data_IF_517854882376
#
_entry.id   IF_517854882376
#
_cell.length_a   1.000
_cell.length_b   1.000
_cell.length_c   1.000
_cell.angle_alpha   90.00
_cell.angle_beta   90.00
_cell.angle_gamma   90.00
#
_symmetry.space_group_name_H-M   'P 1'
#
loop_
_entity.id
_entity.type
_entity.pdbx_description
1 polymer ?
#
# COMPACT_ATOMS: atom_id res chain seq x y z
N UNK A 1 -16.98 23.86 -3.04
CA UNK A 1 -16.98 23.03 -4.12
C UNK A 1 -15.49 23.05 -4.61
N UNK A 2 -14.30 24.09 -4.65
CA UNK A 2 -13.15 23.84 -4.93
C UNK A 2 -12.51 22.57 -4.46
N UNK A 3 -12.93 22.42 -3.01
CA UNK A 3 -11.81 21.59 -2.52
C UNK A 3 -12.11 20.05 -2.63
N UNK A 4 -13.42 19.76 -2.92
CA UNK A 4 -14.02 18.27 -3.26
C UNK A 4 -13.61 18.48 -5.00
N UNK A 5 -13.26 19.13 -6.12
CA UNK A 5 -12.97 18.87 -6.94
C UNK A 5 -11.39 18.66 -6.93
N UNK A 6 -10.12 19.21 -5.72
CA UNK A 6 -8.99 19.19 -5.70
C UNK A 6 -8.81 17.81 -5.12
N UNK A 7 -10.02 17.15 -3.97
CA UNK A 7 -10.09 16.03 -3.58
C UNK A 7 -10.03 14.73 -4.96
N UNK A 8 -10.91 15.01 -5.55
CA UNK A 8 -11.61 13.88 -6.49
C UNK A 8 -9.92 13.84 -7.91
N UNK A 9 -9.58 14.97 -8.16
CA UNK A 9 -8.59 15.32 -8.86
C UNK A 9 -6.99 14.18 -8.32
N UNK A 10 -7.18 14.50 -6.95
CA UNK A 10 -5.60 13.70 -6.20
C UNK A 10 -5.86 12.22 -5.87
N UNK A 11 -7.33 11.53 -5.67
CA UNK A 11 -7.55 10.52 -5.75
C UNK A 11 -7.70 9.64 -7.28
N UNK A 12 -7.80 10.61 -8.35
CA UNK A 12 -7.51 10.18 -9.77
C UNK A 12 -6.36 9.55 -9.72
N UNK A 13 -5.49 11.47 -10.00
CA UNK A 13 -3.68 10.80 -10.36
C UNK A 13 -3.58 9.97 -9.07
N UNK A 14 -3.56 9.95 -7.89
CA UNK A 14 -3.14 8.50 -7.29
C UNK A 14 -3.40 7.55 -7.78
N UNK A 15 -4.73 6.78 -8.13
CA UNK A 15 -5.18 5.95 -8.70
C UNK A 15 -4.43 5.72 -10.29
N UNK A 16 -4.03 6.84 -11.28
CA UNK A 16 -3.65 6.65 -12.04
C UNK A 16 -1.84 6.17 -12.06
N UNK A 17 -1.17 6.22 -11.06
CA UNK A 17 0.31 5.89 -10.19
C UNK A 17 -0.03 4.58 -10.19
N UNK A 18 -0.85 3.97 -9.35
CA UNK A 18 -0.75 2.48 -8.77
C UNK A 18 -1.19 1.95 -10.15
N UNK A 19 -2.36 2.54 -11.02
CA UNK A 19 -2.28 1.32 -12.07
C UNK A 19 -1.35 1.51 -12.99
N UNK A 20 -0.60 2.57 -12.85
CA UNK A 20 0.19 2.41 -14.17
C UNK A 20 2.19 1.03 -13.47
N UNK A 21 2.16 1.60 -11.82
CA UNK A 21 2.70 0.35 -11.47
C UNK A 21 2.50 -0.81 -11.46
N UNK A 22 1.30 -0.95 -11.32
CA UNK A 22 0.81 -1.98 -11.23
C UNK A 22 0.92 -2.75 -12.41
N UNK A 23 0.38 -2.35 -13.20
CA UNK A 23 0.66 -2.74 -15.21
C UNK A 23 2.11 -3.09 -15.25
N UNK A 24 3.11 -2.18 -14.99
CA UNK A 24 4.45 -2.59 -15.31
C UNK A 24 4.94 -4.09 -14.61
N UNK A 25 3.91 -4.21 -13.04
CA UNK A 25 4.04 -5.28 -12.69
C UNK A 25 3.20 -6.93 -13.04
N UNK A 26 2.78 -6.65 -14.35
CA UNK A 26 2.08 -7.45 -14.59
C UNK A 26 0.40 -7.64 -13.71
N UNK A 27 0.08 -6.94 -13.03
CA UNK A 27 -1.00 -7.21 -12.40
C UNK A 27 -1.95 -6.09 -12.74
N UNK A 28 -2.87 -6.00 -14.08
CA UNK A 28 -3.56 -5.84 -14.52
C UNK A 28 -4.67 -5.51 -14.11
N UNK A 29 -5.40 -6.13 -13.33
CA UNK A 29 -6.97 -6.47 -12.62
C UNK A 29 -6.63 -5.47 -11.10
N UNK A 30 -5.77 -5.75 -10.83
CA UNK A 30 -5.50 -4.48 -9.34
C UNK A 30 -5.63 -3.47 -9.91
N UNK A 31 -4.90 -3.30 -10.97
CA UNK A 31 -4.17 -1.87 -10.78
C UNK A 31 -5.94 -1.07 -11.64
N UNK A 32 -6.92 -1.88 -12.40
CA UNK A 32 -7.85 -1.02 -12.82
C UNK A 32 -8.90 -1.32 -11.31
N UNK A 33 -8.66 -2.08 -10.54
CA UNK A 33 -9.86 -2.14 -9.20
C UNK A 33 -9.36 -1.74 -8.22
N UNK A 34 -7.57 -1.10 -7.96
CA UNK A 34 -7.68 -0.50 -7.04
C UNK A 34 -8.47 0.87 -6.28
N UNK A 35 -8.47 1.03 -5.38
CA UNK A 35 -9.58 2.28 -4.99
C UNK A 35 -10.42 2.47 -5.22
N UNK A 36 -11.34 1.90 -5.93
CA UNK A 36 -12.58 1.93 -6.55
C UNK A 36 -13.58 2.67 -5.60
N UNK A 37 -13.03 2.03 -4.05
CA UNK A 37 -14.22 2.15 -3.27
C UNK A 37 -14.28 3.90 -3.00
N UNK A 38 -13.01 4.61 -3.10
CA UNK A 38 -12.79 5.81 -2.72
C UNK A 38 -13.57 6.77 -3.50
N UNK A 39 -14.06 6.33 -4.61
CA UNK A 39 -15.27 6.90 -5.60
C UNK A 39 -17.02 6.93 -5.03
N UNK A 40 -16.91 5.78 -3.73
CA UNK A 40 -18.16 5.86 -3.50
C UNK A 40 -18.34 6.99 -2.48
N UNK A 41 -19.77 7.06 -1.54
CA UNK A 41 -21.10 8.44 -1.56
C UNK A 41 -19.88 8.16 0.08
N UNK A 42 -20.03 6.91 0.39
CA UNK A 42 -19.08 6.99 1.93
C UNK A 42 -18.04 7.25 2.36
N UNK A 43 -16.92 6.56 1.49
CA UNK A 43 -15.40 7.55 0.98
C UNK A 43 -15.64 8.46 0.71
N UNK A 44 -16.06 8.98 -0.25
CA UNK A 44 -15.49 10.28 -1.15
C UNK A 44 -15.89 11.91 -0.35
N UNK A 45 -16.88 11.73 0.10
CA UNK A 45 -17.48 13.00 0.44
C UNK A 45 -16.95 12.86 1.78
N UNK A 46 -16.98 11.71 2.91
CA UNK A 46 -15.91 12.18 4.61
C UNK A 46 -14.99 12.38 3.79
N UNK A 47 -13.88 12.12 2.73
CA UNK A 47 -12.35 12.23 2.93
C UNK A 47 -12.47 13.65 1.96
N UNK A 48 -13.29 14.33 1.56
CA UNK A 48 -13.26 15.43 1.05
C UNK A 48 -13.18 16.64 2.13
N UNK A 49 -14.08 16.50 2.77
CA UNK A 49 -14.23 16.87 4.32
C UNK A 49 -13.22 17.38 4.71
N UNK A 50 -12.19 16.39 4.93
CA UNK A 50 -11.16 16.24 5.65
C UNK A 50 -9.81 16.65 4.83
N UNK A 51 -10.06 16.60 3.16
CA UNK A 51 -8.71 17.22 2.47
C UNK A 51 -7.80 18.34 2.89
N UNK A 52 -6.66 18.13 2.64
CA UNK A 52 -5.57 19.21 2.94
C UNK A 52 -4.89 19.14 1.55
N UNK A 53 -4.56 18.37 1.07
CA UNK A 53 -4.06 18.45 -0.17
C UNK A 53 -2.34 17.72 -0.20
N UNK A 54 -2.25 17.97 1.14
CA UNK A 54 -0.61 17.56 2.02
C UNK A 54 -0.28 16.05 2.57
N UNK A 55 -1.51 15.46 2.55
CA UNK A 55 -1.45 14.03 3.11
C UNK A 55 -3.07 13.84 3.62
N UNK A 56 -3.09 12.46 3.44
CA UNK A 56 -4.36 11.39 3.82
C UNK A 56 -5.49 12.33 4.60
N UNK A 57 -6.18 12.40 3.97
CA UNK A 57 -7.84 13.15 4.87
C UNK A 57 -8.23 11.96 5.74
N UNK A 58 -7.85 10.72 5.89
CA UNK A 58 -8.36 9.77 6.78
C UNK A 58 -7.68 10.28 7.86
N UNK A 59 -6.09 10.58 8.02
CA UNK A 59 -5.18 11.02 9.58
C UNK A 59 -6.27 12.39 10.02
N UNK A 60 -6.83 13.47 9.42
CA UNK A 60 -7.10 14.30 9.76
C UNK A 60 -8.57 14.20 10.42
N UNK A 61 -9.47 13.14 10.17
CA UNK A 61 -10.62 12.47 10.05
C UNK A 61 -10.42 11.72 11.69
N UNK A 62 -9.31 11.15 11.72
CA UNK A 62 -9.08 10.61 12.59
C UNK A 62 -8.27 11.50 13.80
N UNK A 63 -7.56 12.24 13.49
CA UNK A 63 -7.44 13.77 14.48
C UNK A 63 -8.53 14.18 15.28
N UNK A 64 -9.45 14.41 14.71
CA UNK A 64 -10.75 15.37 15.13
C UNK A 64 -11.84 14.37 16.03
N UNK A 65 -11.88 13.05 15.60
CA UNK A 65 -13.02 12.40 15.96
C UNK A 65 -12.57 11.17 16.54
N UNK A 66 -11.46 10.65 16.62
CA UNK A 66 -10.72 9.54 17.22
C UNK A 66 -11.02 7.99 16.26
N UNK A 67 -11.53 8.20 15.43
CA UNK A 67 -11.46 7.25 14.26
C UNK A 67 -12.41 7.36 13.06
N UNK A 68 -11.99 6.84 11.53
CA UNK A 68 -12.59 7.07 10.57
C UNK A 68 -13.70 5.64 9.86
N UNK A 69 -14.75 6.72 9.21
CA UNK A 69 -15.85 5.46 8.64
C UNK A 69 -15.39 5.28 7.75
N UNK A 70 -14.80 6.20 6.83
CA UNK A 70 -14.11 6.54 5.67
C UNK A 70 -13.05 5.17 5.49
N UNK A 71 -12.38 5.17 6.88
CA UNK A 71 -11.29 4.30 6.90
C UNK A 71 -11.81 2.80 7.33
N UNK A 72 -12.74 3.06 7.48
CA UNK A 72 -13.38 1.50 8.15
C UNK A 72 -13.63 0.72 6.73
N UNK A 73 -14.77 1.67 5.96
CA UNK A 73 -15.38 1.35 4.36
C UNK A 73 -13.62 0.72 3.66
N UNK A 74 -13.06 1.64 3.24
CA UNK A 74 -12.10 1.55 3.05
C UNK A 74 -11.12 0.47 2.95
N UNK A 75 -10.80 -0.05 4.34
CA UNK A 75 -9.67 -0.98 4.45
C UNK A 75 -10.75 -2.43 4.14
N UNK A 76 -11.83 -2.38 4.73
CA UNK A 76 -12.63 -3.46 4.55
C UNK A 76 -13.12 -3.91 2.93
N UNK A 77 -12.61 -3.36 2.07
CA UNK A 77 -12.99 -3.19 0.57
C UNK A 77 -11.55 -2.97 -0.16
N UNK A 78 -10.94 -3.39 0.44
CA UNK A 78 -9.14 -2.95 -0.74
C UNK A 78 -8.11 -4.04 0.34
N UNK A 79 -8.16 -5.58 0.14
CA UNK A 79 -6.78 -6.31 0.68
C UNK A 79 -5.62 -5.65 0.17
N UNK A 80 -4.89 -4.74 -0.12
CA UNK A 80 -4.05 -4.23 -0.23
C UNK A 80 -3.19 -3.57 0.98
N UNK A 81 -4.39 -3.52 1.98
CA UNK A 81 -4.51 -2.82 3.05
C UNK A 81 -3.95 -3.89 4.29
N UNK A 82 -3.26 -3.82 5.17
CA UNK A 82 -2.72 -4.83 6.09
C UNK A 82 -3.85 -5.08 7.28
N UNK A 83 -4.86 -4.20 7.24
CA UNK A 83 -5.32 -3.80 8.54
C UNK A 83 -6.87 -5.13 7.80
N UNK A 84 -7.02 -5.22 6.68
CA UNK A 84 -7.65 -6.25 6.18
C UNK A 84 -7.36 -7.29 6.28
N UNK A 85 -6.39 -7.76 7.05
CA UNK A 85 -5.99 -9.18 7.34
C UNK A 85 -5.43 -9.51 8.58
N UNK A 86 -6.12 -9.14 9.25
CA UNK A 86 -6.48 -9.23 10.57
C UNK A 86 -7.18 -9.72 11.27
N UNK A 87 -6.81 -11.05 11.74
CA UNK A 87 -7.87 -12.00 12.25
C UNK A 87 -8.06 -11.86 13.98
N UNK A 88 -9.08 -11.38 13.97
CA UNK A 88 -9.38 -11.35 15.76
C UNK A 88 -10.44 -12.02 16.59
N UNK A 89 -11.06 -12.93 15.64
CA UNK A 89 -12.26 -13.58 16.10
C UNK A 89 -11.71 -14.71 17.25
N UNK A 90 -12.26 -14.90 18.28
CA UNK A 90 -12.29 -15.64 19.19
C UNK A 90 -11.18 -15.64 20.27
N UNK A 91 -10.18 -14.47 20.00
CA UNK A 91 -9.42 -14.39 20.53
C UNK A 91 -8.84 -12.83 20.87
N UNK A 92 -8.20 -12.34 21.99
CA UNK A 92 -8.26 -11.02 22.26
C UNK A 92 -7.24 -10.36 21.80
N UNK A 93 -6.44 -10.81 20.20
CA UNK A 93 -5.05 -10.60 20.30
C UNK A 93 -5.10 -10.51 19.04
N UNK A 94 -4.59 -9.09 18.03
CA UNK A 94 -5.26 -9.17 16.72
C UNK A 94 -3.63 -10.18 15.72
N UNK A 95 -4.55 -10.74 14.85
CA UNK A 95 -3.12 -12.35 14.56
C UNK A 95 -3.31 -11.78 13.14
N UNK A 96 -2.23 -11.33 12.52
CA UNK A 96 -2.02 -11.21 11.45
C UNK A 96 -1.98 -12.77 10.34
N UNK A 97 -2.75 -12.49 9.51
CA UNK A 97 -3.07 -13.63 8.24
C UNK A 97 -2.19 -13.33 7.17
N UNK A 98 -1.68 -14.05 6.73
CA UNK A 98 -0.12 -14.31 5.64
C UNK A 98 -0.90 -13.12 4.52
N UNK A 99 -0.48 -12.53 3.32
CA UNK A 99 -1.24 -11.60 2.88
C UNK A 99 -0.18 -12.13 1.59
N UNK A 100 -1.65 -12.14 0.51
CA UNK A 100 -0.81 -13.21 -0.99
C UNK A 100 0.17 -12.03 -1.75
N UNK A 101 1.15 -12.69 -1.95
CA UNK A 101 1.85 -11.86 -2.28
C UNK A 101 1.35 -10.88 -3.57
N UNK A 102 0.19 -10.82 -4.51
CA UNK A 102 -0.26 -9.83 -5.37
C UNK A 102 -1.00 -8.81 -4.49
N UNK A 103 -0.99 -8.86 -3.38
CA UNK A 103 -2.06 -7.51 -2.69
C UNK A 103 -0.78 -7.03 -1.71
N UNK A 104 0.64 -7.69 -1.38
CA UNK A 104 1.90 -7.08 -0.84
C UNK A 104 2.24 -6.29 -2.02
N UNK A 105 2.19 -6.77 -3.50
CA UNK A 105 3.18 -5.62 -4.87
C UNK A 105 1.61 -4.77 -5.10
N UNK A 106 0.52 -5.04 -4.75
CA UNK A 106 -0.73 -3.49 -4.88
C UNK A 106 -0.42 -2.74 -4.09
N UNK A 107 0.30 -2.95 -2.52
CA UNK A 107 0.34 -2.22 -1.86
C UNK A 107 1.89 -1.23 -1.88
N UNK A 108 2.79 -2.27 -2.44
CA UNK A 108 4.23 -1.36 -2.49
C UNK A 108 3.58 -0.40 -3.62
N UNK A 109 2.65 -1.01 -4.65
CA UNK A 109 2.73 0.02 -5.85
C UNK A 109 2.13 1.53 -5.17
N UNK A 110 0.78 1.37 -4.17
CA UNK A 110 0.31 2.05 -3.17
C UNK A 110 0.78 2.96 -2.88
N UNK A 111 1.98 2.42 -2.06
CA UNK A 111 2.92 3.60 -1.09
C UNK A 111 4.09 4.03 -2.43
N UNK A 112 4.33 3.38 -3.39
CA UNK A 112 4.99 4.42 -4.43
C UNK A 112 4.44 5.89 -4.65
N UNK A 113 3.07 5.35 -5.24
CA UNK A 113 2.26 6.13 -5.44
C UNK A 113 2.04 7.66 -4.84
N UNK A 114 1.67 7.34 -3.43
CA UNK A 114 0.79 8.13 -2.38
C UNK A 114 1.88 9.44 -2.29
N UNK A 115 4.03 8.54 -2.31
CA UNK A 115 5.30 8.96 -1.69
C UNK A 115 5.16 10.34 -3.00
N UNK A 116 4.65 9.67 -4.20
CA UNK A 116 4.84 10.77 -5.53
C UNK A 116 3.80 12.10 -5.50
N UNK A 117 2.70 11.42 -5.52
CA UNK A 117 1.65 12.26 -5.02
C UNK A 117 1.58 13.12 -4.05
N UNK A 118 1.91 12.99 -3.38
CA UNK A 118 1.82 14.03 -2.06
C UNK A 118 3.25 14.87 -1.78
N UNK A 119 4.26 14.14 -1.96
CA UNK A 119 5.72 14.71 -2.20
C UNK A 119 6.08 15.90 -3.60
N UNK A 120 5.12 15.73 -4.49
CA UNK A 120 4.66 16.40 -5.84
C UNK A 120 6.41 15.73 -6.48
N UNK A 121 7.19 15.12 -5.94
CA UNK A 121 7.87 14.40 -6.72
C UNK A 121 8.27 13.68 -7.86
N UNK A 122 8.57 13.50 -8.62
CA UNK A 122 8.56 12.37 -9.69
C UNK A 122 10.00 11.85 -9.68
N UNK A 123 10.18 10.37 -9.07
CA UNK A 123 11.80 10.05 -9.17
C UNK A 123 12.02 9.47 -10.47
N UNK A 124 13.54 9.13 -10.86
CA UNK A 124 13.63 8.39 -11.93
C UNK A 124 13.69 7.12 -12.01
N UNK A 125 12.62 6.53 -12.35
CA UNK A 125 12.06 4.39 -12.13
C UNK A 125 13.75 3.87 -12.28
N UNK A 126 14.60 4.15 -13.04
CA UNK A 126 15.68 3.31 -13.29
C UNK A 126 16.86 3.32 -12.09
N UNK A 127 16.79 4.44 -11.21
CA UNK A 127 17.49 5.04 -9.84
C UNK A 127 17.11 4.32 -8.68
N UNK A 128 18.31 4.34 -7.90
CA UNK A 128 17.91 4.17 -6.61
C UNK A 128 16.87 4.89 -6.17
N UNK A 129 15.63 4.38 -5.21
CA UNK A 129 14.90 5.03 -4.45
C UNK A 129 14.23 5.32 -3.21
N UNK A 130 14.87 5.36 -2.25
CA UNK A 130 15.33 5.13 -0.84
C UNK A 130 13.61 5.78 0.38
N UNK A 131 13.00 6.60 -0.65
CA UNK A 131 11.90 7.32 0.16
C UNK A 131 10.88 6.57 0.97
N UNK A 132 10.65 5.52 0.04
CA UNK A 132 9.26 4.21 0.63
C UNK A 132 10.25 3.32 1.55
N UNK A 133 11.07 3.01 1.50
CA UNK A 133 11.84 2.44 2.62
C UNK A 133 12.13 3.12 3.82
N UNK A 134 12.60 4.33 3.68
CA UNK A 134 12.67 5.35 4.92
C UNK A 134 11.32 5.43 5.75
N UNK A 135 9.74 5.41 4.96
CA UNK A 135 8.65 5.70 5.61
C UNK A 135 8.13 4.54 5.98
N UNK A 136 8.08 3.27 5.73
CA UNK A 136 8.18 1.75 6.47
C UNK A 136 8.68 1.81 7.53
N UNK A 137 10.34 2.23 7.84
CA UNK A 137 11.18 2.27 8.42
C UNK A 137 10.29 3.14 9.95
N UNK A 138 10.46 4.28 9.95
CA UNK A 138 9.43 5.00 10.82
C UNK A 138 8.09 4.72 11.27
N UNK A 139 7.33 3.50 10.35
CA UNK A 139 6.06 3.71 10.30
C UNK A 139 5.94 1.63 10.86
N UNK A 140 6.67 1.40 10.64
CA UNK A 140 6.64 -0.33 10.79
C UNK A 140 5.94 -0.81 11.88
N UNK A 141 6.67 0.02 13.08
CA UNK A 141 6.31 -0.47 14.51
C UNK A 141 4.86 -0.46 14.83
N UNK A 142 4.21 0.02 14.17
CA UNK A 142 2.67 1.00 14.15
C UNK A 142 2.01 -0.43 12.94
N UNK A 143 2.31 -1.40 12.30
CA UNK A 143 1.95 -1.94 11.59
C UNK A 143 2.21 -3.54 12.31
N UNK A 144 0.72 -4.40 11.77
CA UNK A 144 0.96 -5.78 12.32
C UNK A 144 0.65 -6.95 11.16
N UNK A 145 2.15 -7.27 11.09
CA UNK A 145 2.31 -8.39 9.75
C UNK A 145 2.25 -9.72 10.26
N UNK A 146 2.10 -10.76 9.19
CA UNK A 146 2.55 -12.20 9.43
C UNK A 146 4.05 -11.61 9.13
N UNK A 147 4.98 -12.92 9.41
CA UNK A 147 6.16 -12.54 9.73
C UNK A 147 6.86 -12.75 7.76
N UNK A 148 6.27 -13.52 7.29
CA UNK A 148 6.63 -13.59 5.84
C UNK A 148 6.10 -12.83 5.01
N UNK A 149 4.83 -11.93 5.42
CA UNK A 149 4.45 -10.88 4.62
C UNK A 149 5.45 -9.55 4.78
N UNK A 150 6.25 -9.57 6.46
CA UNK A 150 7.04 -8.50 6.68
C UNK A 150 8.35 -8.74 5.63
N UNK A 151 9.13 -10.06 5.97
CA UNK A 151 9.95 -10.42 4.82
C UNK A 151 9.96 -9.76 3.51
N UNK A 152 8.77 -10.19 2.89
CA UNK A 152 8.41 -10.12 1.40
C UNK A 152 8.51 -8.29 1.23
N UNK A 153 7.87 -7.85 2.50
CA UNK A 153 7.36 -5.99 2.13
C UNK A 153 9.46 -5.92 1.75
N UNK A 154 9.86 -5.82 3.21
CA UNK A 154 11.45 -5.17 3.39
C UNK A 154 12.37 -5.85 2.00
N UNK A 155 12.08 -6.98 1.76
CA UNK A 155 12.59 -7.50 -0.05
C UNK A 155 12.28 -6.47 -0.69
N UNK A 156 11.07 -6.04 -1.07
CA UNK A 156 10.88 -5.56 -2.15
C UNK A 156 11.07 -3.95 -1.93
N UNK A 157 10.71 -3.40 -0.84
CA UNK A 157 11.52 -2.08 -0.92
C UNK A 157 12.90 -2.16 -0.83
N UNK A 158 13.48 -3.08 -0.22
CA UNK A 158 15.62 -2.58 -0.46
C UNK A 158 15.58 -3.24 -2.27
N UNK A 159 14.75 -3.74 -2.97
CA UNK A 159 14.90 -3.48 -4.51
C UNK A 159 14.91 -1.92 -5.06
N UNK A 160 14.01 -1.91 -4.25
CA UNK A 160 13.65 -0.40 -5.12
C UNK A 160 14.74 0.80 -4.74
N UNK A 161 15.25 0.79 -3.26
CA UNK A 161 16.02 1.67 -2.53
C UNK A 161 17.09 1.11 -3.17
N UNK A 162 17.77 0.07 -3.91
CA UNK A 162 19.02 -0.13 -4.28
C UNK A 162 18.87 -0.13 -5.97
N UNK A 163 17.83 -0.46 -6.36
CA UNK A 163 18.04 -0.69 -7.90
C UNK A 163 16.92 0.15 -8.94
N UNK A 164 16.06 0.67 -7.95
CA UNK A 164 15.43 1.62 -8.32
C UNK A 164 13.27 0.81 -8.69
N UNK A 165 12.63 1.55 -9.23
CA UNK A 165 11.19 1.25 -9.27
C UNK A 165 10.69 0.72 -10.20
N UNK A 166 11.53 0.43 -11.67
CA UNK A 166 11.82 -0.54 -12.31
C UNK A 166 12.06 -1.66 -12.74
N UNK A 167 13.07 -1.95 -11.94
CA UNK A 167 14.01 -2.90 -11.56
C UNK A 167 12.75 -3.80 -10.43
N UNK A 168 12.47 -3.14 -9.64
CA UNK A 168 11.12 -3.86 -8.54
C UNK A 168 10.09 -4.70 -9.31
N UNK A 169 9.79 -3.93 -10.35
CA UNK A 169 8.48 -3.94 -11.38
C UNK A 169 8.58 -4.93 -11.90
N UNK A 170 10.15 -5.74 -12.78
CA UNK A 170 10.40 -6.38 -13.24
C UNK A 170 10.16 -8.03 -12.72
N UNK A 171 11.67 -7.61 -11.55
CA UNK A 171 11.59 -8.75 -11.12
C UNK A 171 10.93 -9.42 -9.40
N UNK A 172 10.01 -8.74 -8.82
CA UNK A 172 9.67 -9.13 -8.08
C UNK A 172 8.71 -10.67 -8.22
N UNK A 173 8.37 -11.45 -9.18
CA UNK A 173 8.08 -12.32 -9.17
C UNK A 173 9.88 -13.31 -9.36
N UNK A 174 10.44 -12.94 -9.63
CA UNK A 174 11.75 -13.64 -9.33
C UNK A 174 12.39 -13.69 -7.87
N UNK A 175 11.99 -12.77 -7.14
CA UNK A 175 12.56 -12.42 -6.06
C UNK A 175 10.95 -13.76 -4.76
N UNK A 176 9.82 -13.91 -5.62
CA UNK A 176 9.08 -14.25 -4.80
C UNK A 176 9.14 -15.91 -4.34
N UNK A 177 9.50 -16.33 -5.75
CA UNK A 177 10.34 -17.71 -5.60
C UNK A 177 11.44 -18.06 -4.96
N UNK A 178 12.39 -17.08 -4.87
CA UNK A 178 13.33 -17.38 -3.96
C UNK A 178 12.98 -17.44 -2.88
N UNK A 179 12.60 -16.47 -2.25
CA UNK A 179 11.98 -16.36 -0.96
C UNK A 179 11.23 -17.31 -0.47
N UNK A 180 10.40 -17.75 -1.59
CA UNK A 180 9.43 -19.30 -1.00
C UNK A 180 10.32 -20.43 -1.03
N UNK A 181 11.39 -20.06 -1.91
CA UNK A 181 12.11 -21.82 -1.43
C UNK A 181 13.01 -21.73 -0.46
N UNK A 182 13.47 -20.81 0.13
CA UNK A 182 14.39 -20.59 0.77
C UNK A 182 13.57 -20.78 2.38
N UNK A 183 12.22 -20.42 2.61
CA UNK A 183 11.53 -20.40 3.16
C UNK A 183 10.86 -22.22 3.70
N UNK A 184 10.42 -22.43 2.66
CA UNK A 184 10.48 -23.41 2.61
C UNK A 184 11.88 -24.70 2.98
N UNK A 185 12.85 -24.25 2.55
CA UNK A 185 13.76 -24.98 2.97
C UNK A 185 14.29 -24.80 4.30
N UNK A 186 13.87 -23.81 4.89
CA UNK A 186 14.19 -23.98 6.25
C UNK A 186 12.86 -24.94 7.29
N UNK A 187 11.83 -24.83 6.36
CA UNK A 187 11.16 -25.84 7.28
C UNK A 187 10.98 -27.07 7.30
N UNK A 188 12.29 -27.37 6.43
CA UNK A 188 12.56 -29.08 6.26
C UNK A 188 13.69 -29.46 7.69
N UNK A 189 14.61 -28.37 8.27
CA UNK A 189 15.55 -28.89 9.01
C UNK A 189 15.13 -29.00 10.71
N UNK A 190 13.78 -27.82 10.63
CA UNK A 190 12.90 -28.07 12.51
C UNK A 190 12.12 -29.17 12.79
#
# INVERSE_FOLDING_TARGET
MAKYIKHFITITKHKHYVMKFCFKCGLYKRGIMHDLSKYSITEFFSSAKYFQGTSSPIAAEKKEKGYSLAWQHHKGHNPHHWEYWIDNIGTYKNTPCKIPYQYVVEMICDWLSAGIVYSKQKPNYNEPYTEPLEHYNKCKNKMIFHKETQKLIELYLNMIAEKGINYFCKNWKKXXXXXXXXXXXXXLHE
#
